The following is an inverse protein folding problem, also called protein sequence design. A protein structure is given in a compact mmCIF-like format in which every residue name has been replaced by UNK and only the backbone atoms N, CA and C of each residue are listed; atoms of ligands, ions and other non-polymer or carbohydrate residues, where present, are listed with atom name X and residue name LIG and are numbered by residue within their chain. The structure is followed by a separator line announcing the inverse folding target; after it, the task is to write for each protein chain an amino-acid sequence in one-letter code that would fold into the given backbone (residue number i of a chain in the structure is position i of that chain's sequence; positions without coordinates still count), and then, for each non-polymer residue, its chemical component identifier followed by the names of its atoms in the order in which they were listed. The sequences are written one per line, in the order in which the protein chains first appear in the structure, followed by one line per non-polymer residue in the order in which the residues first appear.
data_IF_808198770454
#
_entry.id   IF_808198770454
#
_cell.length_a   1.000
_cell.length_b   1.000
_cell.length_c   1.000
_cell.angle_alpha   90.00
_cell.angle_beta   90.00
_cell.angle_gamma   90.00
#
_symmetry.space_group_name_H-M   'P 1'
#
loop_
_entity.id
_entity.type
_entity.pdbx_description
1 polymer ?
#
# COMPACT_ATOMS: atom_id res chain seq x y z
N UNK A 1 29.09 -34.48 -28.99
CA UNK A 1 27.29 -35.09 -28.19
C UNK A 1 27.31 -34.51 -26.99
N UNK A 2 28.28 -35.38 -26.19
CA UNK A 2 28.12 -35.27 -24.76
C UNK A 2 28.65 -33.51 -24.25
N UNK A 3 29.30 -32.78 -24.77
CA UNK A 3 29.67 -31.78 -24.63
C UNK A 3 28.36 -30.66 -25.00
N UNK A 4 27.79 -31.33 -26.02
CA UNK A 4 26.71 -30.45 -26.13
C UNK A 4 25.47 -30.46 -25.04
N UNK A 5 25.63 -31.63 -24.51
CA UNK A 5 24.17 -31.85 -23.38
C UNK A 5 24.62 -31.41 -22.24
N UNK A 6 25.86 -31.40 -21.85
CA UNK A 6 26.48 -30.73 -20.52
C UNK A 6 26.23 -29.19 -21.00
N UNK A 7 26.44 -28.44 -21.91
CA UNK A 7 26.71 -27.47 -21.94
C UNK A 7 24.90 -26.38 -21.59
N UNK A 8 23.97 -27.32 -22.49
CA UNK A 8 22.73 -26.92 -22.62
C UNK A 8 22.08 -27.32 -21.22
N UNK A 9 22.39 -28.02 -20.12
CA UNK A 9 22.31 -28.42 -18.52
C UNK A 9 22.44 -27.24 -18.21
N UNK A 10 23.84 -26.93 -18.25
CA UNK A 10 24.49 -26.08 -17.85
C UNK A 10 23.84 -23.95 -17.81
N UNK A 11 23.21 -23.98 -19.12
CA UNK A 11 22.37 -22.72 -19.46
C UNK A 11 21.23 -22.98 -18.73
N UNK A 12 20.71 -23.94 -19.07
CA UNK A 12 19.25 -24.02 -18.28
C UNK A 12 19.40 -24.18 -17.11
N UNK A 13 20.58 -24.71 -16.14
CA UNK A 13 20.45 -24.11 -14.98
C UNK A 13 20.42 -22.92 -14.59
N UNK A 14 21.51 -22.31 -15.64
CA UNK A 14 21.80 -20.84 -15.06
C UNK A 14 20.65 -19.72 -15.33
N UNK A 15 19.74 -20.08 -16.20
CA UNK A 15 18.48 -19.41 -16.70
C UNK A 15 17.57 -19.55 -15.30
N UNK A 16 17.54 -20.64 -14.79
CA UNK A 16 16.47 -21.24 -13.96
C UNK A 16 16.68 -20.51 -12.41
N UNK A 17 18.06 -20.32 -12.33
CA UNK A 17 18.47 -19.29 -11.12
C UNK A 17 18.54 -18.02 -11.15
N UNK A 18 18.43 -17.35 -12.71
CA UNK A 18 18.13 -16.06 -13.09
C UNK A 18 16.82 -16.13 -12.97
N UNK A 19 15.63 -16.88 -13.04
CA UNK A 19 14.27 -16.43 -12.84
C UNK A 19 14.30 -16.53 -11.33
N UNK A 20 14.51 -17.57 -10.52
CA UNK A 20 14.72 -17.97 -9.44
C UNK A 20 15.22 -16.88 -8.56
N UNK A 21 15.83 -15.87 -8.78
CA UNK A 21 16.09 -14.40 -7.65
C UNK A 21 15.03 -13.58 -8.34
N UNK A 22 14.87 -13.50 -9.69
CA UNK A 22 14.32 -12.52 -9.99
C UNK A 22 12.54 -12.47 -9.50
N UNK A 23 12.17 -13.86 -9.18
CA UNK A 23 10.74 -14.41 -8.73
C UNK A 23 10.89 -14.27 -7.25
N UNK A 24 11.66 -14.19 -6.35
CA UNK A 24 12.16 -13.76 -4.96
C UNK A 24 12.20 -12.37 -4.98
N UNK A 25 13.19 -11.69 -5.34
CA UNK A 25 13.16 -9.96 -6.17
C UNK A 25 11.38 -9.74 -5.66
N UNK A 26 10.40 -10.13 -6.89
CA UNK A 26 9.43 -9.99 -7.12
C UNK A 26 8.75 -10.19 -5.74
N UNK A 27 8.44 -11.34 -4.71
CA UNK A 27 7.81 -11.72 -4.00
C UNK A 27 8.17 -10.41 -2.37
N UNK A 28 9.08 -10.10 -2.37
CA UNK A 28 10.03 -9.21 -1.40
C UNK A 28 9.30 -7.93 -1.93
N UNK A 29 9.28 -7.43 -3.30
CA UNK A 29 8.92 -6.22 -3.49
C UNK A 29 7.39 -6.09 -3.19
N UNK A 30 6.66 -7.42 -3.36
CA UNK A 30 5.32 -7.59 -3.18
C UNK A 30 5.22 -7.37 -2.03
N UNK A 31 5.76 -8.07 -1.12
CA UNK A 31 5.70 -7.86 0.57
C UNK A 31 5.87 -6.44 1.07
N UNK A 32 6.62 -5.66 0.74
CA UNK A 32 6.97 -4.11 0.92
C UNK A 32 5.65 -3.15 0.53
N UNK A 33 5.69 -3.83 -0.79
CA UNK A 33 4.18 -2.71 -1.41
C UNK A 33 2.71 -3.08 0.02
N UNK A 34 2.75 -4.26 0.06
CA UNK A 34 1.36 -4.62 0.70
C UNK A 34 1.61 -4.30 2.08
N UNK A 35 2.85 -4.06 2.80
CA UNK A 35 3.05 -3.25 4.14
C UNK A 35 2.68 -1.78 3.85
N UNK A 36 3.20 -1.32 2.87
CA UNK A 36 2.97 0.15 2.46
C UNK A 36 1.69 0.47 2.15
N UNK A 37 0.79 -0.14 1.47
CA UNK A 37 -0.61 -0.52 1.16
C UNK A 37 -1.49 -0.52 2.60
N UNK A 38 -1.04 -1.38 3.20
CA UNK A 38 -1.79 -1.55 4.60
C UNK A 38 -1.41 -0.28 5.37
N UNK A 39 0.11 0.17 5.41
CA UNK A 39 0.21 1.52 6.22
C UNK A 39 -0.56 2.68 5.83
N UNK A 40 -0.78 3.23 4.46
CA UNK A 40 -1.29 4.05 3.93
C UNK A 40 -2.91 3.96 3.99
N UNK A 41 -3.71 2.87 4.06
CA UNK A 41 -5.01 2.54 4.53
C UNK A 41 -5.02 2.79 5.82
N UNK A 42 -4.16 2.23 7.01
CA UNK A 42 -4.29 3.17 8.27
C UNK A 42 -4.36 4.71 8.38
N UNK A 43 -3.76 4.99 7.66
CA UNK A 43 -3.28 6.34 7.76
C UNK A 43 -4.84 7.26 7.09
N UNK A 44 -4.94 6.47 5.94
CA UNK A 44 -6.07 7.42 5.14
C UNK A 44 -7.34 7.45 6.38
N UNK A 45 -7.38 5.89 6.96
CA UNK A 45 -8.39 6.18 7.88
C UNK A 45 -8.67 7.16 8.91
N UNK A 46 -7.22 7.21 9.64
CA UNK A 46 -7.28 8.33 10.46
C UNK A 46 -7.79 9.56 9.91
N UNK A 47 -7.41 10.06 8.94
CA UNK A 47 -7.56 11.29 8.37
C UNK A 47 -8.92 11.17 8.36
N UNK A 48 -9.41 10.17 7.06
CA UNK A 48 -11.24 10.37 7.35
C UNK A 48 -11.66 10.37 8.74
N UNK A 49 -11.34 10.03 10.00
CA UNK A 49 -11.99 10.02 10.84
C UNK A 49 -11.89 11.32 11.49
N UNK A 50 -10.68 12.08 11.28
CA UNK A 50 -10.49 13.72 12.11
C UNK A 50 -10.90 14.58 11.12
N UNK A 51 -11.05 14.50 9.57
CA UNK A 51 -11.76 15.26 8.62
C UNK A 51 -13.60 15.10 9.20
N UNK A 52 -14.05 14.18 9.57
CA UNK A 52 -15.42 14.00 10.53
C UNK A 52 -15.46 14.48 11.26
N UNK A 53 -14.39 14.51 12.25
CA UNK A 53 -14.85 15.33 13.63
C UNK A 53 -14.51 16.54 13.24
N UNK A 54 -13.65 16.94 12.53
CA UNK A 54 -13.56 18.54 12.33
C UNK A 54 -14.91 18.95 11.81
N UNK A 55 -15.45 18.36 10.26
CA UNK A 55 -16.95 18.73 10.02
C UNK A 55 -17.98 18.92 10.94
N UNK A 56 -18.10 17.98 12.32
CA UNK A 56 -18.73 17.85 12.75
C UNK A 56 -18.75 19.17 13.86
N UNK A 57 -17.46 19.34 14.76
CA UNK A 57 -17.41 20.51 15.02
C UNK A 57 -17.28 22.09 14.23
N UNK A 58 -17.38 21.80 13.18
CA UNK A 58 -17.99 22.78 12.37
C UNK A 58 -19.33 22.91 12.33
N UNK A 59 -20.05 22.01 12.17
CA UNK A 59 -21.37 21.85 11.99
C UNK A 59 -22.17 22.50 13.11
N UNK A 60 -21.32 21.61 14.52
CA UNK A 60 -22.14 22.13 15.44
C UNK A 60 -21.58 23.49 15.70
N UNK A 61 -20.83 24.36 15.72
CA UNK A 61 -20.33 25.51 16.35
C UNK A 61 -21.36 26.47 14.96
N UNK A 62 -21.56 26.02 13.59
CA UNK A 62 -21.97 27.06 12.73
C UNK A 62 -23.79 26.92 13.47
N UNK A 63 -23.94 25.48 14.24
CA UNK A 63 -26.13 25.56 14.42
C UNK A 63 -25.31 26.14 15.67
N UNK A 64 -25.09 26.07 16.90
CA UNK A 64 -25.01 27.06 17.61
C UNK A 64 -25.14 28.52 17.30
N UNK A 65 -24.09 29.43 16.76
CA UNK A 65 -24.16 31.00 16.14
C UNK A 65 -25.37 31.19 15.63
N UNK A 66 -25.92 29.68 14.57
CA UNK A 66 -27.70 30.39 14.38
C UNK A 66 -28.33 30.25 15.14
N UNK A 67 -28.44 29.64 16.17
CA UNK A 67 -29.24 29.68 17.28
C UNK A 67 -29.35 30.65 18.29
N UNK A 68 -27.98 30.90 18.36
CA UNK A 68 -27.51 32.56 19.09
C UNK A 68 -28.39 33.86 18.07
N UNK A 69 -28.33 33.74 16.57
CA UNK A 69 -28.60 34.94 16.36
C UNK A 69 -29.99 34.76 16.27
N UNK A 70 -30.55 33.20 16.13
CA UNK A 70 -32.04 33.18 16.19
C UNK A 70 -33.10 34.06 17.46
N UNK A 71 -32.33 33.58 18.48
CA UNK A 71 -32.52 33.80 20.02
C UNK A 71 -32.28 35.42 20.49
N UNK A 72 -31.66 36.44 19.04
CA UNK A 72 -31.73 37.83 19.54
C UNK A 72 -32.97 38.16 18.86
#
# INVERSE_FOLDING_TARGET
MYRLASKKLSDMELKWKKLSTKFDEANQTIGALRFENNFLAKKTKKLEAKLFQVRAQLEGTSNAKLDEMLNL
#
